data_IF_467443194465
#
_entry.id   IF_467443194465
#
_cell.length_a   1.000
_cell.length_b   1.000
_cell.length_c   1.000
_cell.angle_alpha   90.00
_cell.angle_beta   90.00
_cell.angle_gamma   90.00
#
_symmetry.space_group_name_H-M   'P 1'
#
loop_
_entity.id
_entity.type
_entity.pdbx_description
1 polymer ?
#
# COMPACT_ATOMS: atom_id res chain seq x y z
N UNK A 1 12.16 4.96 -9.68
CA UNK A 1 11.10 4.46 -8.98
C UNK A 1 9.96 4.24 -9.76
N UNK A 2 10.16 4.52 -11.12
CA UNK A 2 8.87 3.65 -12.46
C UNK A 2 9.73 2.11 -12.09
N UNK A 3 9.01 0.67 -12.00
CA UNK A 3 9.11 -0.38 -12.15
C UNK A 3 8.97 -1.27 -10.91
N UNK A 4 7.90 -1.18 -9.55
CA UNK A 4 7.49 -2.16 -9.00
C UNK A 4 6.42 -3.02 -9.82
N UNK A 5 7.12 -3.86 -11.37
CA UNK A 5 6.48 -4.67 -11.91
C UNK A 5 6.08 -5.57 -11.68
N UNK A 6 6.03 -6.63 -10.63
CA UNK A 6 5.81 -7.48 -9.93
C UNK A 6 4.16 -7.14 -9.26
N UNK A 7 4.57 -6.22 -8.58
CA UNK A 7 3.00 -5.33 -8.37
C UNK A 7 1.84 -5.23 -8.97
N UNK A 8 2.80 -4.36 -10.32
CA UNK A 8 1.39 -3.85 -11.73
C UNK A 8 0.68 -5.86 -12.37
N UNK A 9 1.35 -6.71 -11.70
CA UNK A 9 1.21 -7.35 -12.22
C UNK A 9 0.44 -8.21 -11.83
N UNK A 10 0.56 -8.29 -10.48
CA UNK A 10 -0.53 -8.55 -9.12
C UNK A 10 -1.95 -7.92 -9.21
N UNK A 11 -1.72 -6.22 -9.38
CA UNK A 11 -2.88 -5.59 -9.52
C UNK A 11 -3.84 -5.92 -10.79
N UNK A 12 -3.27 -6.48 -11.94
CA UNK A 12 -4.22 -6.84 -12.98
C UNK A 12 -5.11 -8.14 -12.95
N UNK A 13 -4.05 -9.04 -12.31
CA UNK A 13 -4.72 -10.24 -12.06
C UNK A 13 -5.76 -10.41 -10.81
N UNK A 14 -5.81 -9.43 -9.98
CA UNK A 14 -6.87 -9.12 -9.01
C UNK A 14 -8.09 -8.09 -9.16
N UNK A 15 -7.54 -7.40 -10.66
CA UNK A 15 -9.03 -6.20 -10.70
C UNK A 15 -9.26 -6.88 -12.13
N UNK A 16 -8.89 -8.16 -12.52
CA UNK A 16 -9.79 -9.20 -13.44
C UNK A 16 -11.32 -9.39 -12.46
N UNK A 17 -10.38 -9.57 -11.23
CA UNK A 17 -11.71 -10.46 -10.49
C UNK A 17 -12.87 -9.67 -9.65
N UNK A 18 -11.98 -8.83 -8.86
CA UNK A 18 -13.00 -7.84 -8.11
C UNK A 18 -12.73 -6.15 -8.92
N UNK A 19 -13.43 -5.50 -9.16
CA UNK A 19 -13.52 -4.20 -8.84
C UNK A 19 -12.68 -2.90 -7.88
N UNK A 20 -13.13 -3.78 -6.88
CA UNK A 20 -12.58 -2.86 -5.42
C UNK A 20 -11.47 -3.68 -4.58
N UNK A 21 -10.66 -3.11 -5.05
CA UNK A 21 -9.31 -3.30 -4.64
C UNK A 21 -8.63 -2.09 -3.52
N UNK A 22 -7.98 -2.55 -2.64
CA UNK A 22 -7.66 -2.09 -0.71
C UNK A 22 -5.80 -2.43 -1.02
N UNK A 23 -5.42 -1.56 -0.94
CA UNK A 23 -4.34 -1.06 -1.27
C UNK A 23 -3.32 -1.10 0.14
N UNK A 24 -2.81 -2.02 0.60
CA UNK A 24 -2.30 -2.07 2.08
C UNK A 24 -1.08 -2.20 2.65
N UNK A 25 -0.67 -1.81 3.47
CA UNK A 25 0.59 -2.02 3.80
C UNK A 25 1.26 -1.45 4.88
N UNK A 26 2.43 -1.09 5.17
CA UNK A 26 3.20 -0.53 6.59
C UNK A 26 3.38 1.14 6.00
N UNK A 27 3.06 1.73 6.59
CA UNK A 27 3.21 3.16 6.35
C UNK A 27 4.78 3.49 5.95
N UNK A 28 4.53 4.58 4.98
CA UNK A 28 5.67 4.76 3.80
C UNK A 28 6.34 3.83 2.91
N UNK A 29 5.57 2.51 2.96
CA UNK A 29 6.21 1.32 2.06
C UNK A 29 5.87 1.59 0.26
N UNK A 30 5.17 3.23 0.04
CA UNK A 30 5.14 3.59 -1.40
C UNK A 30 3.90 3.29 -1.56
N UNK A 31 3.11 3.06 -1.24
CA UNK A 31 1.36 3.04 -1.71
C UNK A 31 1.10 3.99 -2.38
N UNK A 32 0.61 5.53 -1.91
CA UNK A 32 0.62 6.51 -2.90
C UNK A 32 1.12 6.33 -4.33
N UNK A 33 2.60 6.03 -4.34
CA UNK A 33 3.22 6.23 -5.30
C UNK A 33 3.00 5.02 -6.36
N UNK A 34 2.44 3.78 -5.99
CA UNK A 34 1.77 2.56 -7.01
C UNK A 34 0.91 3.03 -7.09
N UNK A 35 0.00 3.56 -6.01
CA UNK A 35 -1.52 3.78 -6.67
C UNK A 35 -1.40 5.09 -7.46
N UNK A 36 -0.33 5.82 -7.74
CA UNK A 36 -0.01 6.77 -9.16
C UNK A 36 0.25 6.12 -10.01
N UNK A 37 1.51 5.52 -10.37
CA UNK A 37 1.59 4.51 -11.14
C UNK A 37 0.40 3.60 -12.26
N UNK A 38 -0.20 2.63 -11.09
CA UNK A 38 -1.25 2.19 -11.91
C UNK A 38 -2.47 3.49 -12.44
N UNK A 39 -2.79 4.19 -11.56
CA UNK A 39 -3.73 5.29 -12.11
C UNK A 39 -3.27 5.90 -13.94
N UNK A 40 -1.92 6.10 -13.88
CA UNK A 40 -1.12 6.96 -14.84
C UNK A 40 -1.58 5.83 -15.96
N UNK A 41 -1.50 4.74 -15.68
CA UNK A 41 -1.70 3.27 -16.69
C UNK A 41 -3.01 3.07 -17.42
N UNK A 42 -3.98 3.88 -16.61
CA UNK A 42 -5.66 3.92 -17.13
C UNK A 42 -5.97 5.20 -18.01
N UNK A 43 -6.39 5.09 -19.14
CA UNK A 43 -7.09 6.34 -20.12
C UNK A 43 -7.75 7.34 -19.36
N UNK A 44 -9.40 6.55 -18.56
CA UNK A 44 -10.28 7.09 -17.77
C UNK A 44 -9.69 6.69 -16.23
N UNK A 45 -9.25 7.94 -15.39
CA UNK A 45 -8.80 7.52 -14.41
C UNK A 45 -9.11 9.20 -13.14
N UNK A 46 -9.38 9.12 -12.16
CA UNK A 46 -10.20 10.00 -11.44
C UNK A 46 -8.99 9.99 -9.90
N UNK A 47 -8.05 10.57 -9.34
CA UNK A 47 -7.26 10.13 -8.44
C UNK A 47 -7.81 11.29 -6.95
N UNK A 48 -8.55 10.82 -6.27
CA UNK A 48 -9.20 11.44 -4.87
C UNK A 48 -8.10 10.72 -3.72
N UNK A 49 -7.67 11.90 -3.00
CA UNK A 49 -7.37 12.02 -1.90
C UNK A 49 -7.50 13.11 -0.61
N UNK A 50 -7.86 12.09 0.72
CA UNK A 50 -8.75 12.83 1.59
C UNK A 50 -8.20 13.44 2.34
N UNK A 51 -6.68 13.98 2.42
CA UNK A 51 -6.03 14.91 2.97
C UNK A 51 -5.75 16.33 2.19
N UNK A 52 -6.10 16.08 0.94
CA UNK A 52 -6.53 17.22 0.16
C UNK A 52 -7.78 17.80 0.49
N UNK A 53 -7.56 19.17 1.12
CA UNK A 53 -8.73 20.19 1.68
C UNK A 53 -10.09 20.29 0.22
N UNK A 54 -9.56 20.66 -1.16
CA UNK A 54 -10.44 20.69 -2.50
C UNK A 54 -11.27 19.46 -2.47
N UNK A 55 -10.55 18.35 -2.02
CA UNK A 55 -11.13 16.93 -2.50
C UNK A 55 -12.20 16.39 -1.43
N UNK A 56 -11.97 17.12 -0.55
CA UNK A 56 -12.88 16.63 1.12
C UNK A 56 -14.26 17.82 0.76
N UNK A 57 -14.15 19.11 0.24
CA UNK A 57 -15.07 19.84 -0.02
C UNK A 57 -15.90 19.22 -0.94
N UNK A 58 -15.36 18.91 -2.19
CA UNK A 58 -16.07 18.16 -3.41
C UNK A 58 -16.87 16.67 -3.19
N UNK A 59 -15.88 15.67 -2.30
CA UNK A 59 -16.93 15.16 -1.73
C UNK A 59 -18.22 15.23 -0.90
N UNK A 60 -18.22 16.42 -0.09
CA UNK A 60 -19.32 16.48 0.76
C UNK A 60 -20.20 17.31 0.39
N UNK A 61 -19.89 17.63 -1.05
CA UNK A 61 -20.85 18.79 -1.81
C UNK A 61 -21.76 17.01 -3.31
N UNK A 62 -21.06 16.17 -3.59
CA UNK A 62 -20.94 15.09 -4.41
C UNK A 62 -20.49 14.15 -3.60
N UNK A 63 -20.84 13.13 -3.24
CA UNK A 63 -20.45 11.66 -2.78
C UNK A 63 -19.93 11.10 -3.78
N UNK A 64 -20.79 10.97 -5.34
CA UNK A 64 -20.56 10.14 -6.63
C UNK A 64 -20.04 10.97 -7.51
N UNK A 65 -18.99 12.30 -6.94
CA UNK A 65 -17.78 13.03 -7.92
C UNK A 65 -17.59 12.21 -9.22
N UNK A 66 -17.37 10.76 -9.10
CA UNK A 66 -16.38 9.90 -9.86
C UNK A 66 -17.33 10.16 -10.84
N UNK A 67 -18.70 9.64 -11.20
CA UNK A 67 -19.85 10.33 -11.97
C UNK A 67 -19.48 10.83 -13.13
N UNK A 68 -19.42 12.10 -12.80
CA UNK A 68 -18.71 12.99 -13.68
C UNK A 68 -17.51 13.34 -14.37
N UNK A 69 -16.80 12.40 -14.08
CA UNK A 69 -15.95 12.15 -14.97
C UNK A 69 -15.95 11.92 -16.86
N UNK A 70 -15.10 13.03 -17.26
CA UNK A 70 -14.80 13.20 -18.53
C UNK A 70 -14.17 11.79 -18.99
N UNK A 71 -15.13 10.90 -20.26
CA UNK A 71 -14.33 9.93 -20.53
C UNK A 71 -13.74 9.70 -21.89
N UNK A 72 -12.53 9.64 -22.19
CA UNK A 72 -11.84 9.78 -23.61
C UNK A 72 -12.64 8.51 -24.18
N UNK A 73 -12.41 7.64 -23.89
CA UNK A 73 -12.99 6.11 -24.42
C UNK A 73 -14.30 5.66 -23.23
N UNK A 74 -14.67 3.97 -24.27
CA UNK A 74 -15.31 3.24 -23.60
C UNK A 74 -14.58 2.35 -22.41
N UNK A 75 -13.63 2.72 -22.18
CA UNK A 75 -12.29 1.77 -21.09
C UNK A 75 -13.26 1.95 -19.43
N UNK A 76 -12.92 1.52 -19.51
CA UNK A 76 -14.25 0.91 -17.74
C UNK A 76 -12.79 1.90 -16.59
N UNK A 77 -13.08 3.39 -16.28
CA UNK A 77 -12.29 4.05 -15.40
C UNK A 77 -12.48 3.99 -14.46
N UNK A 78 -10.84 4.03 -13.90
CA UNK A 78 -10.43 3.84 -12.38
C UNK A 78 -10.71 5.08 -11.28
N UNK A 79 -11.09 5.04 -10.24
CA UNK A 79 -10.93 5.54 -9.13
C UNK A 79 -10.08 5.32 -8.23
N UNK A 80 -9.06 6.02 -7.94
CA UNK A 80 -8.39 5.92 -6.91
C UNK A 80 -8.81 7.06 -5.42
N UNK A 81 -9.04 6.31 -4.10
CA UNK A 81 -9.74 6.90 -2.92
C UNK A 81 -8.37 6.37 -2.14
N UNK A 82 -7.40 7.64 -2.14
CA UNK A 82 -6.15 7.71 -1.37
C UNK A 82 -6.62 8.07 -0.01
N UNK A 83 -6.34 7.60 1.21
CA UNK A 83 -6.82 8.03 2.69
C UNK A 83 -7.92 8.42 3.19
N UNK A 84 -8.57 7.69 2.41
CA UNK A 84 -10.31 7.37 2.52
C UNK A 84 -11.13 7.01 3.72
N UNK A 85 -10.15 6.25 4.72
CA UNK A 85 -10.59 5.84 5.79
C UNK A 85 -10.48 6.91 6.77
N UNK A 86 -9.36 8.20 6.75
CA UNK A 86 -9.95 9.25 7.66
C UNK A 86 -11.51 9.53 7.37
N UNK A 87 -12.36 9.69 6.48
CA UNK A 87 -13.67 9.92 6.53
C UNK A 87 -14.41 8.74 7.83
N UNK A 88 -15.02 9.42 8.51
CA UNK A 88 -15.77 8.39 9.69
C UNK A 88 -16.48 7.51 9.27
N UNK A 89 -17.74 7.88 7.99
CA UNK A 89 -18.15 6.71 7.82
C UNK A 89 -17.64 5.44 6.40
N UNK A 90 -16.67 6.07 6.05
CA UNK A 90 -16.38 5.35 4.94
C UNK A 90 -16.39 3.72 4.39
N UNK A 91 -16.70 3.06 5.36
CA UNK A 91 -16.92 1.94 4.86
C UNK A 91 -18.58 1.88 4.69
N UNK A 92 -19.84 2.32 5.06
CA UNK A 92 -20.67 2.50 4.69
C UNK A 92 -20.81 3.05 3.09
N UNK A 93 -20.22 4.41 2.66
CA UNK A 93 -19.70 5.10 1.90
C UNK A 93 -19.62 3.82 0.55
N UNK A 94 -18.13 2.74 0.91
CA UNK A 94 -17.75 1.99 0.35
C UNK A 94 -18.16 1.05 -0.26
N UNK A 95 -19.57 0.22 0.54
CA UNK A 95 -20.34 -0.42 0.73
C UNK A 95 -21.69 0.08 -0.64
N UNK A 96 -21.76 1.15 -0.64
CA UNK A 96 -22.64 1.78 -1.48
C UNK A 96 -22.11 2.20 -3.07
N UNK A 97 -20.84 2.50 -2.82
CA UNK A 97 -20.33 2.45 -4.18
C UNK A 97 -20.25 1.02 -5.03
N UNK A 98 -19.70 0.26 -4.56
CA UNK A 98 -19.50 -1.43 -4.91
C UNK A 98 -20.34 -1.80 -4.98
N UNK A 99 -22.14 -2.08 -4.36
CA UNK A 99 -22.78 -2.29 -4.64
C UNK A 99 -23.85 -1.65 -5.85
N UNK A 100 -23.46 -0.70 -5.87
CA UNK A 100 -23.91 0.48 -7.13
C UNK A 100 -23.37 0.79 -8.20
N UNK A 101 -22.10 0.29 -8.26
CA UNK A 101 -21.14 0.83 -9.37
C UNK A 101 -19.91 0.12 -9.85
N UNK A 102 -19.99 -1.32 -9.34
CA UNK A 102 -19.05 -2.41 -9.40
C UNK A 102 -18.49 -3.10 -11.08
N UNK A 103 -19.74 -2.61 -11.46
CA UNK A 103 -19.47 -2.95 -12.95
C UNK A 103 -19.39 -2.05 -13.93
N UNK A 104 -19.04 -0.80 -13.60
CA UNK A 104 -19.05 0.79 -14.15
C UNK A 104 -17.85 0.84 -14.04
N UNK A 105 -16.88 0.45 -12.90
CA UNK A 105 -15.98 1.53 -12.43
C UNK A 105 -14.92 0.42 -11.56
N UNK A 106 -13.89 1.04 -12.01
CA UNK A 106 -12.93 0.09 -10.98
C UNK A 106 -12.69 1.16 -9.67
N UNK A 107 -12.51 0.72 -8.39
CA UNK A 107 -12.39 1.16 -7.47
C UNK A 107 -10.38 0.83 -6.97
N UNK A 108 -9.45 1.88 -6.43
CA UNK A 108 -8.26 1.50 -5.52
C UNK A 108 -8.53 2.17 -4.56
N UNK A 109 -8.52 1.45 -3.48
CA UNK A 109 -8.82 2.22 -2.42
C UNK A 109 -7.27 2.13 -1.29
N UNK A 110 -6.66 2.75 -1.45
CA UNK A 110 -5.61 2.93 -0.35
C UNK A 110 -5.79 3.81 1.14
N UNK A 111 -4.60 2.79 2.13
CA UNK A 111 -5.03 3.49 3.71
C UNK A 111 -4.03 2.88 4.46
N UNK A 112 -3.46 3.69 5.03
CA UNK A 112 -2.36 3.26 6.33
C UNK A 112 -2.58 1.88 7.28
N UNK A 113 -1.64 1.53 7.75
CA UNK A 113 -1.92 -0.33 8.17
C UNK A 113 -3.25 -0.46 8.97
N UNK A 114 -4.27 0.61 9.52
CA UNK A 114 -5.52 0.64 9.31
C UNK A 114 -6.46 -0.21 9.08
N UNK A 115 -6.36 -0.58 7.75
CA UNK A 115 -7.32 -1.24 6.76
C UNK A 115 -6.91 -2.64 6.77
N UNK A 116 -5.93 -3.09 7.20
CA UNK A 116 -5.52 -4.64 7.44
C UNK A 116 -6.04 -4.93 8.65
N UNK A 117 -6.98 -4.58 9.91
CA UNK A 117 -7.27 -4.90 11.23
C UNK A 117 -8.98 -4.84 10.74
N UNK A 118 -9.65 -4.58 10.12
CA UNK A 118 -10.91 -4.03 10.06
C UNK A 118 -11.57 -5.54 9.92
N UNK A 119 -11.31 -6.91 9.63
CA UNK A 119 -11.84 -8.06 8.95
C UNK A 119 -12.46 -8.46 10.14
N UNK A 120 -11.87 -8.06 11.63
CA UNK A 120 -11.96 -8.52 12.90
C UNK A 120 -13.38 -8.05 13.94
N UNK A 121 -14.50 -6.91 12.70
CA UNK A 121 -15.62 -6.80 13.63
C UNK A 121 -16.65 -6.61 12.14
N UNK A 122 -17.38 -7.49 12.32
CA UNK A 122 -18.66 -7.28 11.82
C UNK A 122 -19.09 -6.80 10.43
N UNK A 123 -17.74 -6.75 9.69
CA UNK A 123 -17.44 -6.01 8.37
C UNK A 123 -18.00 -5.83 7.42
N UNK A 124 -18.98 -4.87 7.36
CA UNK A 124 -20.28 -4.57 6.13
C UNK A 124 -19.92 -4.93 4.28
N UNK A 125 -18.10 -4.47 4.64
CA UNK A 125 -17.80 -4.73 3.59
C UNK A 125 -16.74 -6.26 2.71
N UNK A 126 -17.14 -7.56 3.81
CA UNK A 126 -16.82 -8.86 3.24
C UNK A 126 -17.51 -8.98 1.80
N UNK A 127 -16.51 -9.51 1.09
CA UNK A 127 -16.51 -10.13 0.15
C UNK A 127 -16.89 -9.20 -1.45
N UNK A 128 -16.61 -7.99 -0.87
CA UNK A 128 -16.67 -6.39 -2.20
C UNK A 128 -15.35 -6.20 -2.07
N UNK A 129 -14.16 -7.02 -2.00
CA UNK A 129 -13.08 -5.82 -1.63
C UNK A 129 -11.34 -7.11 -2.13
N UNK A 130 -10.68 -6.93 -2.44
CA UNK A 130 -9.79 -7.67 -2.72
C UNK A 130 -8.45 -7.05 -1.98
N UNK A 131 -7.76 -7.57 -0.89
CA UNK A 131 -6.48 -7.18 -0.19
C UNK A 131 -5.46 -7.05 -1.02
N UNK A 132 -4.30 -6.16 -1.44
CA UNK A 132 -3.49 -5.89 -2.35
C UNK A 132 -2.55 -5.78 -1.14
N UNK A 133 -1.48 -6.24 -1.10
CA UNK A 133 -0.33 -6.00 0.21
C UNK A 133 0.70 -5.27 -0.59
N UNK A 134 1.31 -4.30 -0.34
CA UNK A 134 2.50 -3.55 -0.90
C UNK A 134 3.61 -3.80 0.55
N UNK A 135 4.77 -4.17 -0.18
CA UNK A 135 5.89 -4.48 0.41
C UNK A 135 6.74 -3.18 0.82
N UNK A 136 7.63 -3.00 1.67
CA UNK A 136 8.68 -2.32 1.55
C UNK A 136 10.09 -3.38 0.39
N UNK A 137 11.09 -2.65 0.03
CA UNK A 137 11.92 -3.52 -1.15
C UNK A 137 12.65 -4.43 -0.48
N UNK A 138 12.42 -5.63 -1.34
CA UNK A 138 12.85 -7.12 -1.16
C UNK A 138 13.94 -7.08 -2.26
N UNK A 139 14.93 -7.96 -1.63
CA UNK A 139 16.12 -8.16 -2.45
C UNK A 139 15.80 -8.90 -4.08
N UNK A 140 14.82 -10.05 -3.98
CA UNK A 140 14.29 -10.45 -4.81
C UNK A 140 13.88 -8.96 -6.86
N UNK A 141 12.72 -7.87 -5.65
CA UNK A 141 12.39 -7.18 -6.26
C UNK A 141 13.56 -5.82 -6.94
N UNK A 142 14.46 -5.64 -5.57
CA UNK A 142 16.02 -4.88 -6.34
C UNK A 142 16.72 -5.65 -7.27
N UNK A 143 17.13 -6.62 -7.21
CA UNK A 143 17.88 -7.40 -8.30
C UNK A 143 17.26 -8.42 -9.37
N UNK A 144 15.62 -7.60 -9.62
CA UNK A 144 15.04 -8.04 -10.86
C UNK A 144 15.26 -9.52 -10.77
N UNK A 145 15.30 -10.63 -9.94
CA UNK A 145 15.27 -12.27 -9.85
C UNK A 145 13.43 -12.36 -9.19
N UNK A 146 12.46 -11.80 -9.42
CA UNK A 146 11.28 -12.23 -9.45
C UNK A 146 10.83 -13.82 -10.08
N UNK A 147 11.17 -14.72 -9.71
CA UNK A 147 10.85 -15.72 -10.04
C UNK A 147 9.23 -16.30 -10.37
N UNK A 148 8.65 -16.58 -11.41
CA UNK A 148 7.50 -16.98 -11.23
C UNK A 148 7.37 -18.45 -10.81
N UNK A 149 6.07 -18.71 -9.74
CA UNK A 149 6.31 -19.69 -9.22
C UNK A 149 5.92 -21.02 -10.09
N UNK A 150 6.13 -21.06 -11.20
CA UNK A 150 6.17 -22.12 -12.51
C UNK A 150 7.31 -23.13 -12.80
N UNK A 151 8.36 -21.53 -12.70
CA UNK A 151 9.65 -21.65 -12.46
C UNK A 151 10.17 -22.21 -11.16
N UNK A 152 9.50 -21.99 -10.66
CA UNK A 152 9.84 -22.31 -9.21
C UNK A 152 9.53 -24.29 -8.73
N UNK A 153 8.52 -24.05 -8.90
CA UNK A 153 7.97 -25.58 -8.90
C UNK A 153 8.54 -26.77 -10.01
N UNK A 154 9.07 -26.13 -10.70
CA UNK A 154 10.24 -27.10 -12.04
C UNK A 154 11.51 -27.17 -11.18
N UNK A 155 11.96 -26.02 -10.35
CA UNK A 155 13.49 -25.91 -9.51
C UNK A 155 13.64 -25.44 -8.42
N UNK A 156 12.75 -25.56 -7.17
CA UNK A 156 12.69 -24.96 -6.38
C UNK A 156 13.88 -24.55 -5.87
N UNK A 157 15.58 -25.47 -5.97
CA UNK A 157 16.48 -25.54 -5.33
C UNK A 157 17.61 -24.52 -6.42
N UNK A 158 17.08 -24.04 -7.31
CA UNK A 158 17.69 -23.45 -8.67
C UNK A 158 18.57 -22.45 -7.81
N UNK A 159 20.09 -22.47 -7.42
CA UNK A 159 20.85 -21.06 -7.06
C UNK A 159 21.62 -20.79 -8.53
N UNK A 160 20.89 -19.17 -8.87
CA UNK A 160 21.48 -18.67 -9.95
C UNK A 160 22.74 -17.58 -9.18
N UNK A 161 24.09 -18.22 -9.46
CA UNK A 161 24.93 -17.44 -9.10
C UNK A 161 25.43 -16.46 -9.84
N UNK A 162 24.90 -16.11 -11.32
CA UNK A 162 24.88 -14.86 -12.01
C UNK A 162 24.80 -13.65 -11.11
N UNK A 163 25.36 -12.35 -11.66
CA UNK A 163 25.56 -11.49 -11.03
C UNK A 163 25.66 -11.41 -9.80
N UNK A 164 26.35 -12.21 -8.43
CA UNK A 164 26.41 -12.52 -7.17
C UNK A 164 26.64 -11.37 -6.62
N UNK A 165 27.43 -11.22 -7.30
CA UNK A 165 28.19 -9.62 -6.45
C UNK A 165 27.23 -8.15 -6.37
N UNK A 166 26.29 -8.33 -7.55
CA UNK A 166 25.35 -7.21 -7.58
C UNK A 166 24.05 -6.93 -6.15
N UNK A 167 24.15 -8.47 -6.31
CA UNK A 167 22.65 -9.00 -5.24
C UNK A 167 23.33 -8.48 -4.31
N UNK A 168 25.01 -9.08 -3.95
CA UNK A 168 25.66 -9.01 -2.18
C UNK A 168 25.27 -7.50 -1.91
N UNK A 169 25.46 -6.44 -3.09
CA UNK A 169 26.03 -5.05 -2.51
C UNK A 169 24.45 -4.30 -2.03
N UNK A 170 23.05 -5.02 -2.95
CA UNK A 170 21.82 -4.61 -2.61
C UNK A 170 21.45 -5.40 -0.88
N UNK A 171 22.26 -6.73 -0.62
CA UNK A 171 21.77 -7.60 0.46
C UNK A 171 22.77 -6.14 1.83
N UNK A 172 24.11 -5.90 1.58
CA UNK A 172 24.38 -5.02 2.42
C UNK A 172 23.89 -3.96 2.59
N UNK A 173 23.24 -3.20 1.65
CA UNK A 173 22.14 -1.57 1.91
C UNK A 173 21.37 -2.43 2.19
N UNK A 174 20.71 -3.49 1.83
CA UNK A 174 19.27 -3.37 2.85
C UNK A 174 19.37 -4.42 4.42
N UNK A 175 20.75 -4.76 4.60
CA UNK A 175 21.08 -4.80 6.02
C UNK A 175 21.17 -3.38 6.90
N UNK A 176 21.80 -2.48 6.28
CA UNK A 176 22.49 -1.18 6.94
C UNK A 176 21.40 -0.46 6.94
N UNK A 177 20.61 -0.46 5.75
CA UNK A 177 19.48 0.85 5.93
C UNK A 177 17.93 0.59 5.68
N UNK A 178 17.53 -0.79 5.91
CA UNK A 178 16.15 -0.98 5.64
C UNK A 178 15.97 -1.39 4.19
N UNK A 179 14.50 -2.22 3.97
CA UNK A 179 14.17 -2.05 2.43
C UNK A 179 12.96 -1.11 2.66
N UNK A 180 12.62 -0.32 3.91
CA UNK A 180 11.77 1.24 3.03
C UNK A 180 12.48 1.55 2.22
N UNK A 181 11.31 2.43 1.37
CA UNK A 181 11.92 2.98 -0.16
C UNK A 181 12.67 4.38 0.46
N UNK A 182 12.42 4.87 1.21
CA UNK A 182 12.74 6.50 1.59
C UNK A 182 14.45 6.39 2.08
N UNK A 183 14.47 5.83 2.93
CA UNK A 183 16.32 5.02 3.64
C UNK A 183 17.08 4.73 2.71
N UNK A 184 16.25 3.68 2.08
CA UNK A 184 17.01 2.99 1.27
C UNK A 184 17.49 3.48 -0.17
N UNK A 185 16.68 4.51 -0.99
CA UNK A 185 16.97 5.21 -1.97
C UNK A 185 18.07 6.58 -1.51
N UNK A 186 17.99 6.92 -0.44
CA UNK A 186 19.00 7.85 -0.13
C UNK A 186 20.23 7.48 0.36
N UNK A 187 20.36 6.27 0.54
CA UNK A 187 21.99 5.82 0.60
C UNK A 187 22.66 5.98 1.59
N UNK A 188 22.22 6.69 2.94
CA UNK A 188 22.92 6.97 3.82
C UNK A 188 22.62 7.06 5.40
N UNK A 189 23.62 6.43 6.05
CA UNK A 189 23.43 5.79 7.22
C UNK A 189 22.88 7.13 8.11
N UNK A 190 23.17 8.42 8.35
CA UNK A 190 22.62 9.47 8.82
C UNK A 190 21.38 9.91 8.49
N UNK A 191 20.47 9.57 7.53
CA UNK A 191 19.19 9.35 7.11
C UNK A 191 18.36 8.71 7.66
N UNK A 192 19.26 7.38 7.16
CA UNK A 192 17.98 5.70 8.29
C UNK A 192 18.12 6.37 9.57
N UNK A 193 18.97 6.47 9.97
CA UNK A 193 18.95 7.41 11.50
C UNK A 193 17.87 7.57 11.73
N UNK A 194 17.59 8.94 11.34
CA UNK A 194 16.80 10.04 11.78
C UNK A 194 15.07 9.58 11.01
N UNK A 195 15.50 9.29 9.80
CA UNK A 195 14.48 8.05 9.50
C UNK A 195 13.45 6.82 9.95
N UNK A 196 14.29 5.82 10.68
CA UNK A 196 13.81 4.81 11.81
C UNK A 196 13.32 5.54 13.26
N UNK A 197 13.70 6.65 13.58
CA UNK A 197 13.27 7.17 14.93
C UNK A 197 12.29 7.90 14.93
N UNK A 198 11.71 8.53 13.53
CA UNK A 198 10.26 9.06 13.28
C UNK A 198 9.22 7.76 12.82
N UNK A 199 9.49 7.42 12.04
CA UNK A 199 9.36 5.96 11.84
C UNK A 199 8.66 5.25 13.23
N UNK A 200 9.53 4.71 13.79
CA UNK A 200 9.39 4.38 15.10
C UNK A 200 8.29 5.21 16.29
N UNK A 201 8.02 6.24 16.30
CA UNK A 201 7.34 7.31 17.20
C UNK A 201 6.07 7.60 16.78
N UNK A 202 6.06 7.74 14.94
CA UNK A 202 4.90 7.50 14.13
C UNK A 202 3.74 6.36 14.42
N UNK A 203 4.96 5.10 14.41
CA UNK A 203 4.29 4.08 13.85
C UNK A 203 3.34 3.52 16.15
N UNK A 204 4.15 4.05 16.76
CA UNK A 204 3.74 3.86 18.12
C UNK A 204 2.81 4.74 18.59
N UNK A 205 2.73 6.04 18.23
CA UNK A 205 1.56 7.05 18.99
C UNK A 205 0.46 6.99 17.82
N UNK A 206 0.52 6.94 16.79
CA UNK A 206 -0.44 6.94 15.95
C UNK A 206 -0.89 5.69 15.13
N UNK A 207 -0.42 4.86 14.88
CA UNK A 207 -1.00 3.34 14.82
C UNK A 207 -1.39 2.87 15.81
N UNK A 208 -0.59 2.58 16.48
CA UNK A 208 -0.73 1.29 17.61
C UNK A 208 -2.01 1.85 18.76
N UNK A 209 -1.40 3.54 19.01
CA UNK A 209 -2.44 4.31 19.86
C UNK A 209 -3.82 3.81 19.34
N UNK A 210 -4.44 4.28 18.00
CA UNK A 210 -5.46 4.52 17.58
C UNK A 210 -6.06 3.25 17.55
N UNK A 211 -5.48 2.50 17.24
CA UNK A 211 -6.10 0.95 16.70
C UNK A 211 -6.39 0.04 18.08
N UNK A 212 -5.51 0.22 19.65
CA UNK A 212 -5.95 -0.50 20.49
C UNK A 212 -6.48 -0.08 22.04
N UNK A 213 -6.69 1.58 21.47
CA UNK A 213 -7.48 2.19 23.08
C UNK A 213 -5.87 2.01 23.98
N UNK A 214 -4.97 1.71 23.70
CA UNK A 214 -4.36 1.38 24.76
C UNK A 214 -3.59 2.73 25.36
N UNK A 215 -3.93 3.05 26.71
CA UNK A 215 -4.16 4.07 27.36
C UNK A 215 -2.62 4.77 28.10
N UNK A 216 -1.23 3.80 27.66
CA UNK A 216 -0.34 3.89 28.20
C UNK A 216 0.80 3.63 26.86
N UNK A 217 0.95 4.96 26.14
CA UNK A 217 2.22 4.82 25.01
C UNK A 217 3.50 4.48 25.75
N UNK A 218 3.61 5.14 26.52
CA UNK A 218 4.82 4.93 27.57
C UNK A 218 5.53 3.44 27.71
N UNK A 219 4.70 2.54 28.14
CA UNK A 219 4.79 1.32 28.08
C UNK A 219 5.01 0.76 26.75
N UNK A 220 4.67 0.93 25.60
CA UNK A 220 4.61 0.55 24.58
C UNK A 220 6.07 0.93 23.72
N UNK A 221 6.38 2.20 24.12
CA UNK A 221 7.92 2.80 24.00
C UNK A 221 8.55 2.33 24.59
N UNK A 222 8.73 1.66 25.91
CA UNK A 222 9.41 0.87 26.16
C UNK A 222 9.74 -0.64 25.82
N UNK A 223 8.64 -1.34 25.67
CA UNK A 223 8.83 -2.36 24.90
C UNK A 223 9.41 -2.63 23.04
N UNK A 224 9.10 -1.55 22.69
CA UNK A 224 9.84 -1.03 21.61
C UNK A 224 11.13 -1.35 21.63
N UNK A 225 11.95 -0.14 22.20
CA UNK A 225 13.21 0.10 23.21
C UNK A 225 13.80 -1.33 23.29
N UNK A 226 13.33 -2.02 24.15
CA UNK A 226 13.64 -3.60 24.54
C UNK A 226 13.55 -4.82 23.41
N UNK A 227 12.78 -4.67 22.16
CA UNK A 227 13.06 -5.49 20.81
C UNK A 227 14.49 -5.56 20.79
N UNK A 228 14.67 -4.96 20.08
CA UNK A 228 16.42 -5.14 19.34
C UNK A 228 17.38 -5.80 20.70
N UNK A 229 17.14 -5.93 21.58
CA UNK A 229 18.54 -5.90 22.83
C UNK A 229 17.53 -7.81 23.13
N UNK A 230 16.44 -8.60 22.55
CA UNK A 230 16.19 -9.76 22.91
C UNK A 230 15.84 -10.65 21.34
N UNK A 231 16.00 -10.28 20.40
CA UNK A 231 16.05 -10.99 18.93
C UNK A 231 17.69 -11.20 18.91
#
# INVERSE_FOLDING_TARGET
MKGRTPYIKIWRDLAIDKSMIFLVGPRQAGKTTLAQIISDSFTNNLYFNWDIAEHRANFMQNPTFFEAIERRDSSIPLIVLDEIHKYRDWKNYLKGVYDQFHDKYKFLVSGSGRLDLYQKGGDSLAGRYFLFHLWPFTISELGKRNREISSFLNDPLQIRMEHAHELKKIWSRLAELSGFPEPYLAGRMPTYRRWSNIYSQQLIREDIRDLTGVKSVVDMETLYLLLPSKV
#
